data_IF_780371585225
#
_entry.id   IF_780371585225
#
_cell.length_a   1.000
_cell.length_b   1.000
_cell.length_c   1.000
_cell.angle_alpha   90.00
_cell.angle_beta   90.00
_cell.angle_gamma   90.00
#
_symmetry.space_group_name_H-M   'P 1'
#
loop_
_entity.id
_entity.type
_entity.pdbx_description
1 polymer ?
#
# COMPACT_ATOMS: atom_id res chain seq x y z
N UNK A 1 -10.99 -8.27 -12.38
CA UNK A 1 -12.22 -8.94 -12.93
C UNK A 1 -12.96 -8.09 -12.51
N UNK A 2 -14.34 -8.74 -12.50
CA UNK A 2 -15.57 -8.04 -11.69
C UNK A 2 -15.80 -8.81 -10.10
N UNK A 3 -16.14 -7.70 -9.30
CA UNK A 3 -16.82 -8.67 -8.20
C UNK A 3 -18.80 -8.31 -8.49
N UNK A 4 -19.22 -9.27 -8.14
CA UNK A 4 -20.73 -8.76 -8.29
C UNK A 4 -21.51 -9.59 -6.61
N UNK A 5 -22.16 -8.95 -6.33
CA UNK A 5 -22.84 -9.71 -5.23
C UNK A 5 -24.34 -9.07 -5.38
N UNK A 6 -25.17 -10.00 -4.94
CA UNK A 6 -26.58 -9.78 -4.69
C UNK A 6 -27.41 -9.85 -3.53
N UNK A 7 -27.94 -8.63 -3.22
CA UNK A 7 -28.51 -7.93 -2.13
C UNK A 7 -29.81 -8.60 -1.54
N UNK A 8 -30.41 -9.39 -0.84
CA UNK A 8 -31.79 -9.22 -0.71
C UNK A 8 -32.29 -8.30 0.10
N UNK A 9 -33.52 -7.74 -0.21
CA UNK A 9 -33.95 -6.70 -0.15
C UNK A 9 -34.66 -6.55 1.51
N UNK A 10 -35.84 -7.45 1.32
CA UNK A 10 -36.32 -8.17 2.17
C UNK A 10 -36.04 -9.84 3.10
N UNK A 11 -35.37 -9.67 4.40
CA UNK A 11 -34.92 -10.64 4.96
C UNK A 11 -36.26 -12.30 4.88
N UNK A 12 -37.23 -11.47 4.98
CA UNK A 12 -38.76 -12.69 5.48
C UNK A 12 -39.46 -12.99 4.20
N UNK A 13 -39.21 -12.81 3.52
CA UNK A 13 -39.54 -12.77 2.01
C UNK A 13 -39.21 -13.76 1.04
N UNK A 14 -39.72 -15.22 0.57
CA UNK A 14 -39.12 -15.83 -0.25
C UNK A 14 -39.11 -15.15 -1.50
N UNK A 15 -37.78 -15.78 -2.06
CA UNK A 15 -37.55 -15.47 -3.59
C UNK A 15 -38.35 -16.44 -4.21
N UNK A 16 -38.92 -16.10 -5.42
CA UNK A 16 -39.59 -16.30 -6.31
C UNK A 16 -39.08 -15.85 -8.13
N UNK A 17 -39.51 -16.98 -8.90
CA UNK A 17 -39.06 -15.92 -10.41
C UNK A 17 -40.04 -15.09 -10.66
N UNK A 18 -40.79 -14.87 -9.80
CA UNK A 18 -42.03 -13.92 -10.40
C UNK A 18 -41.75 -12.58 -9.48
N UNK A 19 -40.44 -12.51 -8.18
CA UNK A 19 -40.49 -11.83 -7.82
C UNK A 19 -38.76 -11.50 -7.21
N UNK A 20 -38.03 -11.87 -8.02
CA UNK A 20 -36.85 -11.91 -7.97
C UNK A 20 -36.29 -10.70 -8.46
N UNK A 21 -36.66 -9.88 -9.41
CA UNK A 21 -35.98 -8.73 -9.92
C UNK A 21 -36.38 -7.70 -8.91
N UNK A 22 -37.27 -7.28 -7.97
CA UNK A 22 -38.18 -6.93 -7.31
C UNK A 22 -37.00 -6.90 -5.59
N UNK A 23 -37.13 -7.93 -5.32
CA UNK A 23 -36.34 -8.72 -3.70
C UNK A 23 -34.64 -8.78 -4.17
N UNK A 24 -34.05 -8.86 -5.18
CA UNK A 24 -32.54 -8.62 -5.16
C UNK A 24 -32.24 -7.35 -5.56
N UNK A 25 -31.37 -6.98 -5.10
CA UNK A 25 -30.71 -5.56 -5.90
C UNK A 25 -28.99 -6.45 -6.05
N UNK A 26 -28.81 -6.54 -8.04
CA UNK A 26 -27.38 -6.94 -8.27
C UNK A 26 -26.65 -5.72 -8.22
N UNK A 27 -25.15 -5.66 -7.86
CA UNK A 27 -24.30 -4.45 -7.82
C UNK A 27 -22.93 -5.32 -8.41
N UNK A 28 -22.38 -4.60 -9.41
CA UNK A 28 -21.14 -5.18 -9.93
C UNK A 28 -20.11 -3.82 -9.71
N UNK A 29 -18.86 -4.14 -9.10
CA UNK A 29 -18.05 -3.63 -9.28
C UNK A 29 -16.96 -3.89 -10.05
N UNK A 30 -16.27 -3.07 -11.11
CA UNK A 30 -15.18 -3.15 -11.71
C UNK A 30 -14.31 -3.16 -11.47
N UNK A 31 -13.09 -4.40 -11.33
CA UNK A 31 -11.98 -4.37 -10.55
C UNK A 31 -10.98 -4.77 -11.65
N UNK A 32 -11.42 -4.43 -12.73
CA UNK A 32 -10.40 -4.74 -13.88
C UNK A 32 -9.00 -3.77 -14.08
N UNK A 33 -9.02 -2.64 -13.89
CA UNK A 33 -8.51 -1.55 -13.93
C UNK A 33 -7.23 -1.52 -12.58
N UNK A 34 -7.75 -1.27 -11.56
CA UNK A 34 -7.18 -1.12 -10.19
C UNK A 34 -7.76 -1.78 -9.19
N UNK A 35 -8.25 -2.92 -9.03
CA UNK A 35 -8.33 -3.90 -8.02
C UNK A 35 -9.77 -3.04 -7.29
N UNK A 36 -10.11 -4.06 -6.57
CA UNK A 36 -11.13 -3.94 -5.90
C UNK A 36 -11.65 -2.33 -4.86
N UNK A 37 -10.51 -2.49 -4.00
CA UNK A 37 -10.49 -0.55 -3.60
C UNK A 37 -10.96 0.42 -4.59
N UNK A 38 -10.58 0.68 -5.91
CA UNK A 38 -10.88 1.56 -7.05
C UNK A 38 -12.07 1.31 -6.83
N UNK A 39 -12.69 0.34 -7.30
CA UNK A 39 -13.70 -0.18 -7.68
C UNK A 39 -15.00 0.57 -6.44
N UNK A 40 -14.57 0.10 -5.54
CA UNK A 40 -15.46 1.07 -4.47
C UNK A 40 -14.88 2.26 -4.24
N UNK A 41 -14.29 2.92 -3.83
CA UNK A 41 -13.59 4.51 -4.36
C UNK A 41 -14.60 4.83 -5.14
N UNK A 42 -14.31 4.16 -6.75
CA UNK A 42 -15.53 4.98 -7.76
C UNK A 42 -16.66 4.77 -7.75
N UNK A 43 -17.39 4.19 -6.99
CA UNK A 43 -18.76 3.70 -6.53
C UNK A 43 -19.31 4.82 -5.38
N UNK A 44 -18.36 4.72 -4.38
CA UNK A 44 -18.57 5.82 -3.40
C UNK A 44 -19.24 7.31 -4.07
N UNK A 45 -17.52 7.97 -4.78
CA UNK A 45 -17.75 8.84 -5.30
C UNK A 45 -18.32 9.05 -6.36
N UNK A 46 -18.78 8.53 -7.01
CA UNK A 46 -19.20 8.93 -8.09
C UNK A 46 -20.56 8.47 -8.47
N UNK A 47 -21.55 7.60 -7.37
CA UNK A 47 -22.43 6.81 -7.55
C UNK A 47 -23.27 7.86 -5.94
N UNK A 48 -22.71 7.01 -5.02
CA UNK A 48 -23.79 7.06 -3.53
C UNK A 48 -23.49 8.54 -2.97
N UNK A 49 -22.38 9.36 -3.36
CA UNK A 49 -22.09 10.83 -3.12
C UNK A 49 -23.54 11.68 -3.42
N UNK A 50 -23.36 11.40 -5.13
CA UNK A 50 -24.20 12.28 -5.99
C UNK A 50 -26.02 11.64 -5.54
N UNK A 51 -25.90 10.78 -5.22
CA UNK A 51 -27.46 10.27 -4.98
C UNK A 51 -27.84 11.00 -3.30
N UNK A 52 -26.84 10.55 -2.70
CA UNK A 52 -27.36 10.71 -1.20
C UNK A 52 -26.99 12.26 -1.15
N UNK A 53 -26.54 13.04 -1.38
CA UNK A 53 -26.63 14.47 -2.27
C UNK A 53 -27.83 15.30 -2.77
N UNK A 54 -28.50 14.48 -3.32
CA UNK A 54 -29.70 15.13 -4.21
C UNK A 54 -31.04 14.21 -3.49
N UNK A 55 -30.74 13.60 -2.44
CA UNK A 55 -32.27 12.35 -2.06
C UNK A 55 -32.73 13.56 -0.66
N UNK A 56 -33.80 13.05 -0.88
CA UNK A 56 -34.54 13.98 0.53
C UNK A 56 -34.83 13.15 1.32
N UNK A 57 -34.41 11.84 1.62
CA UNK A 57 -34.02 10.69 3.23
C UNK A 57 -34.15 11.35 4.18
N UNK A 58 -33.16 12.43 4.37
CA UNK A 58 -32.75 12.71 5.86
C UNK A 58 -33.67 14.07 6.17
N UNK A 59 -34.24 14.56 4.97
CA UNK A 59 -35.45 15.62 5.53
C UNK A 59 -36.28 14.98 6.13
N UNK A 60 -36.81 13.59 5.59
CA UNK A 60 -37.72 13.10 6.17
C UNK A 60 -38.20 12.26 7.34
N UNK A 61 -36.67 12.02 7.54
CA UNK A 61 -36.29 11.10 8.82
C UNK A 61 -35.77 12.36 9.98
N UNK A 62 -35.38 13.31 9.90
CA UNK A 62 -35.45 14.15 11.47
C UNK A 62 -34.99 15.70 10.23
N UNK A 63 -36.79 16.32 10.31
CA UNK A 63 -37.60 17.27 9.77
C UNK A 63 -36.57 18.75 10.27
N UNK A 64 -36.02 18.26 11.60
CA UNK A 64 -35.04 19.80 12.40
C UNK A 64 -33.88 19.94 11.96
N UNK A 65 -33.24 18.85 11.76
CA UNK A 65 -31.65 18.53 11.80
C UNK A 65 -31.70 17.92 10.47
N UNK A 66 -32.51 17.59 9.59
CA UNK A 66 -31.90 16.47 8.19
C UNK A 66 -30.88 17.26 7.56
N UNK A 67 -30.73 18.91 7.56
CA UNK A 67 -29.53 19.33 6.40
C UNK A 67 -28.16 18.89 7.04
N UNK A 68 -27.88 18.96 8.30
CA UNK A 68 -26.62 18.84 8.95
C UNK A 68 -26.29 17.53 9.25
N UNK A 69 -27.42 16.33 8.94
CA UNK A 69 -27.22 14.66 9.57
C UNK A 69 -26.84 14.31 8.29
N UNK A 70 -27.37 14.75 7.07
CA UNK A 70 -26.77 14.96 5.40
C UNK A 70 -25.39 15.52 5.80
N UNK A 71 -24.72 16.25 5.71
CA UNK A 71 -23.47 17.02 5.85
C UNK A 71 -22.78 16.19 6.63
N UNK A 72 -23.21 15.76 8.02
CA UNK A 72 -22.24 15.09 8.65
C UNK A 72 -21.88 13.63 7.93
N UNK A 73 -22.73 13.22 7.29
CA UNK A 73 -22.84 11.71 6.82
C UNK A 73 -21.92 12.10 5.75
N UNK A 74 -22.56 13.15 4.62
CA UNK A 74 -21.27 13.13 3.29
C UNK A 74 -19.90 13.57 3.88
N UNK A 75 -19.91 14.25 5.05
CA UNK A 75 -18.44 14.31 5.44
C UNK A 75 -17.67 13.03 6.10
N UNK A 76 -18.49 12.22 6.70
CA UNK A 76 -17.54 10.88 6.67
C UNK A 76 -17.22 10.18 5.48
N UNK A 77 -18.57 10.26 4.47
CA UNK A 77 -18.42 9.50 3.31
C UNK A 77 -17.13 10.02 2.70
N UNK A 78 -16.70 11.17 2.36
CA UNK A 78 -15.29 11.69 2.06
C UNK A 78 -14.21 11.32 2.84
N UNK A 79 -14.47 11.61 3.98
CA UNK A 79 -13.16 11.15 4.69
C UNK A 79 -13.10 9.70 4.76
N UNK A 80 -13.79 8.60 4.81
CA UNK A 80 -13.28 7.57 4.04
C UNK A 80 -13.13 6.92 2.70
N UNK A 81 -13.11 7.58 1.77
CA UNK A 81 -13.10 7.96 0.41
C UNK A 81 -11.59 8.41 0.11
N UNK A 82 -10.84 9.29 1.49
CA UNK A 82 -9.51 9.79 1.03
C UNK A 82 -9.03 8.51 2.11
N UNK A 83 -9.28 7.64 3.17
CA UNK A 83 -8.68 7.06 3.17
C UNK A 83 -8.53 5.73 2.65
N UNK A 84 -9.44 5.35 1.60
CA UNK A 84 -9.23 4.20 0.54
C UNK A 84 -8.36 4.54 -0.07
N UNK A 85 -7.84 6.04 -0.71
CA UNK A 85 -6.99 6.44 -1.57
C UNK A 85 -5.79 6.27 -1.11
N UNK A 86 -5.59 6.79 0.45
CA UNK A 86 -3.91 6.56 0.66
C UNK A 86 -3.60 5.12 1.26
N UNK A 87 -4.87 4.37 1.27
CA UNK A 87 -4.73 3.22 1.16
C UNK A 87 -4.40 2.10 0.05
N UNK A 88 -5.00 2.41 -1.36
CA UNK A 88 -4.58 2.52 -2.70
C UNK A 88 -3.13 2.86 -2.99
N UNK A 89 -2.82 3.91 -2.11
CA UNK A 89 -1.07 4.76 -2.80
C UNK A 89 -0.61 4.12 -2.26
N UNK A 90 -0.55 3.51 -0.89
CA UNK A 90 0.27 2.63 0.43
C UNK A 90 0.21 1.32 -0.57
N UNK A 91 -0.71 0.55 -1.36
CA UNK A 91 -0.41 -0.62 -1.84
C UNK A 91 0.30 -0.42 -3.27
N UNK A 92 0.13 0.71 -3.80
CA UNK A 92 1.41 0.80 -5.47
C UNK A 92 2.40 1.29 -5.01
N UNK A 93 3.14 1.81 -3.29
CA UNK A 93 4.24 2.12 -3.03
C UNK A 93 4.82 1.06 -2.72
N UNK A 94 4.23 -0.23 -2.68
CA UNK A 94 4.93 -1.59 -2.22
C UNK A 94 6.10 -1.65 -2.81
N UNK A 95 7.45 -1.86 -2.06
CA UNK A 95 8.56 -1.75 -2.68
C UNK A 95 9.57 -2.78 -3.12
N UNK A 96 9.22 -3.90 -4.08
CA UNK A 96 9.54 -4.94 -4.66
C UNK A 96 11.19 -4.91 -5.55
N UNK A 97 11.89 -5.40 -5.20
CA UNK A 97 13.06 -5.32 -5.79
C UNK A 97 12.97 -6.43 -7.39
N UNK A 98 14.39 -6.01 -7.86
CA UNK A 98 13.69 -7.33 -9.02
C UNK A 98 14.18 -7.96 -9.24
N UNK A 99 13.30 -9.09 -10.23
CA UNK A 99 13.65 -10.63 -10.01
C UNK A 99 14.90 -10.96 -10.38
N UNK A 100 15.46 -12.03 -10.01
CA UNK A 100 16.33 -12.62 -10.74
C UNK A 100 16.17 -13.71 -11.92
N UNK A 101 16.32 -13.02 -13.46
CA UNK A 101 15.91 -13.94 -14.12
C UNK A 101 16.61 -15.17 -14.94
N UNK A 102 18.25 -15.11 -14.43
CA UNK A 102 19.42 -16.49 -14.56
C UNK A 102 18.94 -16.35 -13.59
N UNK A 103 18.40 -16.75 -12.65
CA UNK A 103 18.64 -17.91 -11.19
C UNK A 103 17.10 -17.87 -10.36
N UNK A 104 17.01 -19.04 -10.19
CA UNK A 104 15.74 -19.05 -9.50
C UNK A 104 16.11 -19.71 -7.98
N UNK A 105 16.15 -17.94 -7.35
CA UNK A 105 16.51 -17.79 -6.24
C UNK A 105 15.17 -18.80 -4.86
N UNK A 106 14.43 -18.90 -5.63
CA UNK A 106 13.08 -19.65 -4.66
C UNK A 106 13.99 -21.17 -4.37
N UNK A 107 14.46 -21.83 -5.29
CA UNK A 107 15.40 -22.84 -4.40
C UNK A 107 16.65 -23.18 -3.94
N UNK A 108 16.83 -22.00 -3.42
CA UNK A 108 18.10 -22.03 -2.40
C UNK A 108 17.28 -21.25 -0.94
N UNK A 109 16.94 -22.59 -0.26
CA UNK A 109 16.26 -23.17 0.41
C UNK A 109 17.23 -23.62 1.83
N UNK A 110 18.58 -24.39 2.04
CA UNK A 110 19.13 -24.75 2.40
C UNK A 110 20.61 -24.26 2.37
N UNK A 111 21.43 -24.86 3.73
CA UNK A 111 22.99 -24.15 3.71
C UNK A 111 23.56 -25.20 2.41
N UNK A 112 23.08 -26.42 2.54
CA UNK A 112 24.18 -27.23 1.34
C UNK A 112 23.75 -26.53 -0.13
N UNK A 113 22.89 -26.04 -0.14
CA UNK A 113 22.30 -25.25 -1.80
C UNK A 113 23.38 -24.12 -1.50
N UNK A 114 23.33 -23.02 -0.19
CA UNK A 114 24.04 -22.08 -0.48
C UNK A 114 25.84 -22.46 -0.37
N UNK A 115 26.57 -23.58 -0.05
CA UNK A 115 27.56 -23.99 -0.55
C UNK A 115 27.98 -24.57 -1.69
N UNK A 116 27.34 -24.73 -2.78
CA UNK A 116 27.39 -25.04 -3.93
C UNK A 116 26.99 -24.43 -5.14
N UNK A 117 25.98 -23.35 -4.52
CA UNK A 117 26.15 -21.91 -5.15
C UNK A 117 27.24 -20.73 -5.23
N UNK A 118 27.68 -21.00 -4.12
CA UNK A 118 29.29 -20.07 -3.33
C UNK A 118 30.58 -20.67 -4.30
N UNK A 119 30.17 -21.91 -4.34
CA UNK A 119 31.33 -22.66 -5.19
C UNK A 119 31.32 -22.61 -6.73
N UNK A 120 30.53 -22.39 -7.46
CA UNK A 120 30.22 -22.59 -8.67
C UNK A 120 30.36 -20.96 -9.06
N UNK A 121 31.57 -20.73 -10.01
CA UNK A 121 31.92 -19.13 -10.30
C UNK A 121 30.79 -18.76 -10.90
N UNK A 122 29.86 -19.26 -11.70
CA UNK A 122 28.45 -18.50 -12.64
C UNK A 122 27.82 -18.43 -11.86
N UNK A 123 27.61 -19.37 -10.92
CA UNK A 123 25.99 -18.91 -9.91
C UNK A 123 26.44 -17.73 -9.28
N UNK A 124 27.72 -17.59 -8.42
CA UNK A 124 28.07 -16.68 -7.31
C UNK A 124 28.41 -15.22 -8.05
N UNK A 125 29.03 -15.26 -9.73
CA UNK A 125 28.72 -14.20 -10.31
C UNK A 125 27.11 -13.70 -10.56
N UNK A 126 26.68 -14.41 -10.65
CA UNK A 126 24.99 -14.19 -10.81
C UNK A 126 24.73 -13.49 -9.89
N UNK A 127 24.45 -13.94 -8.90
CA UNK A 127 24.09 -13.89 -7.54
C UNK A 127 24.64 -12.56 -7.07
N UNK A 128 26.13 -12.04 -7.54
CA UNK A 128 26.50 -10.97 -7.05
C UNK A 128 26.32 -9.55 -7.94
N UNK A 129 26.32 -10.07 -9.02
CA UNK A 129 25.44 -9.11 -9.80
C UNK A 129 23.71 -8.67 -9.62
N UNK A 130 23.13 -9.77 -9.24
CA UNK A 130 21.83 -9.26 -8.51
C UNK A 130 21.73 -8.18 -7.43
N UNK A 131 22.44 -8.85 -6.67
CA UNK A 131 22.71 -8.16 -5.37
C UNK A 131 23.25 -6.64 -5.88
N UNK A 132 24.13 -6.53 -6.46
CA UNK A 132 24.29 -4.84 -7.32
C UNK A 132 23.52 -4.10 -7.58
N UNK A 133 22.79 -4.95 -8.46
CA UNK A 133 21.37 -4.17 -9.04
C UNK A 133 20.40 -3.93 -8.43
N UNK A 134 19.96 -4.62 -6.93
CA UNK A 134 19.01 -4.46 -5.95
C UNK A 134 19.48 -3.55 -4.94
N UNK A 135 21.33 -3.02 -4.84
CA UNK A 135 21.64 -2.39 -3.88
C UNK A 135 21.26 -0.54 -4.39
N UNK A 136 21.77 -0.96 -5.89
CA UNK A 136 21.43 0.35 -6.69
C UNK A 136 19.76 0.57 -6.87
N UNK A 137 18.78 0.04 -6.69
CA UNK A 137 17.81 0.43 -6.79
C UNK A 137 16.92 0.83 -5.61
N UNK A 138 17.48 0.39 -4.68
CA UNK A 138 17.84 1.06 -2.60
C UNK A 138 18.48 2.37 -2.74
N UNK A 139 19.25 2.56 -3.30
CA UNK A 139 20.24 3.81 -3.56
C UNK A 139 19.22 4.80 -4.28
N UNK A 140 18.97 4.12 -5.55
CA UNK A 140 17.78 5.13 -6.04
C UNK A 140 16.29 5.38 -4.93
N UNK A 141 15.77 4.47 -4.82
CA UNK A 141 14.66 4.54 -3.83
C UNK A 141 14.81 5.31 -2.83
N UNK A 142 16.13 5.52 -2.28
CA UNK A 142 16.98 6.40 -1.33
C UNK A 142 16.89 8.18 -1.67
N UNK A 143 17.63 8.06 -2.61
CA UNK A 143 17.59 9.50 -3.31
C UNK A 143 16.59 9.89 -3.70
N UNK A 144 15.23 9.66 -4.47
CA UNK A 144 14.30 9.83 -4.71
C UNK A 144 13.63 10.53 -3.57
N UNK A 145 13.61 9.67 -2.36
CA UNK A 145 12.89 10.04 -1.46
C UNK A 145 13.33 11.11 -0.41
N UNK A 146 14.83 11.54 -0.07
CA UNK A 146 15.67 12.58 0.15
C UNK A 146 15.61 13.58 -1.06
N UNK A 147 15.07 13.53 -2.07
CA UNK A 147 15.05 14.78 -2.53
C UNK A 147 14.54 15.81 -2.39
N UNK A 148 14.91 16.87 -2.14
CA UNK A 148 14.18 18.51 -1.62
C UNK A 148 12.92 18.57 -2.16
N UNK A 149 11.74 18.61 -1.71
CA UNK A 149 10.78 19.30 -2.35
C UNK A 149 10.89 20.49 -2.33
N UNK A 150 10.82 21.43 -3.53
CA UNK A 150 10.62 22.76 -3.70
C UNK A 150 9.56 23.07 -3.05
N UNK A 151 8.89 23.43 -1.80
CA UNK A 151 8.01 23.24 -0.85
C UNK A 151 7.65 24.81 -1.46
N UNK A 152 6.31 24.82 -1.57
CA UNK A 152 5.36 26.20 -2.13
C UNK A 152 5.17 26.79 -0.32
N UNK A 153 5.17 27.84 -0.42
CA UNK A 153 5.08 28.54 1.04
C UNK A 153 3.74 27.91 1.71
N UNK A 154 2.91 27.14 1.29
CA UNK A 154 1.45 27.07 1.46
C UNK A 154 1.04 25.74 1.86
N UNK A 155 2.24 24.89 2.36
CA UNK A 155 2.04 23.17 2.62
C UNK A 155 1.14 22.97 4.29
N UNK A 156 0.35 22.89 3.98
CA UNK A 156 -0.51 22.64 5.38
C UNK A 156 -0.30 21.23 6.25
N UNK A 157 -0.23 21.60 7.42
CA UNK A 157 0.08 20.13 8.69
C UNK A 157 -0.11 18.96 8.32
N UNK A 158 -1.41 19.17 7.17
CA UNK A 158 -2.37 17.67 6.88
C UNK A 158 -1.58 16.74 5.76
N UNK A 159 -0.86 17.98 5.03
CA UNK A 159 0.10 17.68 3.61
C UNK A 159 1.17 17.10 4.16
N UNK A 160 1.94 17.67 5.25
CA UNK A 160 3.56 17.08 5.98
C UNK A 160 2.90 15.64 6.42
N UNK A 161 2.12 15.60 7.26
CA UNK A 161 1.31 14.04 7.85
C UNK A 161 1.68 13.10 6.47
N UNK A 162 0.53 13.26 5.42
CA UNK A 162 0.39 12.64 4.63
C UNK A 162 1.77 12.19 3.86
N UNK A 163 2.68 13.13 3.82
CA UNK A 163 4.20 12.93 3.32
C UNK A 163 5.01 11.66 4.37
N UNK A 164 4.76 12.07 5.48
CA UNK A 164 5.76 11.24 6.57
C UNK A 164 4.78 10.07 6.27
N UNK A 165 3.58 9.62 6.36
CA UNK A 165 3.10 8.67 6.10
C UNK A 165 3.23 8.07 5.00
N UNK A 166 3.09 8.68 3.88
CA UNK A 166 3.58 7.66 2.95
C UNK A 166 4.84 7.16 2.96
N UNK A 167 6.17 8.17 3.05
CA UNK A 167 7.55 7.65 3.64
C UNK A 167 7.63 6.34 4.37
N UNK A 168 7.28 6.48 5.76
CA UNK A 168 7.14 5.59 6.53
C UNK A 168 6.50 4.23 5.87
N UNK A 169 5.32 4.21 4.96
CA UNK A 169 4.72 3.03 4.12
C UNK A 169 5.91 2.40 3.30
N UNK A 170 6.69 3.31 2.66
CA UNK A 170 7.80 3.17 1.37
C UNK A 170 8.60 1.89 2.38
N UNK A 171 9.09 2.66 3.44
CA UNK A 171 10.36 1.98 4.41
C UNK A 171 9.78 1.17 4.39
N UNK A 172 8.56 0.97 5.34
CA UNK A 172 8.31 -0.26 5.90
C UNK A 172 8.28 -1.62 5.06
N UNK A 173 7.98 -1.70 4.23
CA UNK A 173 7.46 -1.88 2.90
C UNK A 173 9.12 -2.62 2.06
N UNK A 174 10.29 -1.58 2.31
CA UNK A 174 11.15 -2.26 1.87
C UNK A 174 11.48 -3.12 2.96
N UNK A 175 11.93 -2.61 4.04
CA UNK A 175 12.23 -3.73 5.07
C UNK A 175 11.97 -5.24 5.22
N UNK A 176 10.53 -5.21 4.70
CA UNK A 176 10.08 -6.40 4.67
C UNK A 176 9.90 -7.17 3.33
N UNK A 177 10.51 -6.25 2.17
CA UNK A 177 11.20 -6.81 1.07
C UNK A 177 12.68 -7.69 1.48
N UNK A 178 13.42 -6.69 1.85
CA UNK A 178 14.88 -7.64 2.90
C UNK A 178 14.98 -9.20 3.70
N UNK A 179 13.47 -8.92 4.01
CA UNK A 179 13.55 -9.82 5.15
C UNK A 179 12.68 -11.17 3.55
N UNK A 180 12.06 -10.64 2.92
CA UNK A 180 12.15 -12.11 1.82
C UNK A 180 13.07 -13.49 1.55
N UNK A 181 12.46 -14.41 1.48
CA UNK A 181 13.21 -15.48 1.19
C UNK A 181 14.22 -15.64 0.20
N UNK A 182 13.86 -14.51 -1.21
CA UNK A 182 14.91 -14.87 -1.97
C UNK A 182 16.52 -13.67 -1.70
N UNK A 183 16.02 -12.49 -0.78
CA UNK A 183 17.01 -11.90 0.21
C UNK A 183 18.12 -12.51 1.16
N UNK A 184 17.19 -13.68 2.05
CA UNK A 184 18.04 -14.34 2.86
C UNK A 184 18.76 -15.28 1.84
N UNK A 185 18.15 -16.19 0.96
CA UNK A 185 19.26 -16.60 0.22
C UNK A 185 20.51 -16.41 -0.06
N UNK A 186 20.34 -15.23 -1.26
CA UNK A 186 21.54 -14.54 -1.93
C UNK A 186 22.50 -13.98 -0.58
N UNK A 187 22.01 -13.54 0.24
CA UNK A 187 22.80 -13.28 2.00
C UNK A 187 23.51 -14.48 2.37
N UNK A 188 23.02 -15.44 1.86
CA UNK A 188 23.11 -16.97 2.80
C UNK A 188 24.18 -17.37 2.21
N UNK A 189 24.14 -16.99 0.33
CA UNK A 189 25.39 -17.39 -0.35
C UNK A 189 26.72 -16.47 -0.57
N UNK A 190 26.73 -15.10 -0.44
CA UNK A 190 27.32 -14.17 -0.10
C UNK A 190 27.87 -14.27 1.01
N UNK A 191 27.57 -14.76 2.15
CA UNK A 191 28.40 -15.40 3.91
C UNK A 191 29.33 -16.52 3.46
N UNK A 192 28.78 -17.46 3.10
CA UNK A 192 29.39 -18.53 2.56
C UNK A 192 30.76 -18.16 2.04
N UNK A 193 30.50 -17.33 0.59
CA UNK A 193 31.47 -17.00 -0.32
C UNK A 193 31.89 -16.19 0.23
N UNK A 194 32.19 -15.38 1.40
CA UNK A 194 32.87 -14.97 2.33
C UNK A 194 33.37 -13.13 0.99
N UNK A 195 31.90 -12.82 0.33
CA UNK A 195 32.01 -11.57 -0.62
C UNK A 195 31.98 -10.37 0.11
N UNK A 196 32.59 -9.56 -0.39
CA UNK A 196 32.91 -7.95 -0.35
C UNK A 196 31.68 -7.46 -0.07
N UNK A 197 30.72 -7.63 -0.96
CA UNK A 197 29.35 -6.96 -0.69
C UNK A 197 28.47 -7.33 0.19
N UNK A 198 29.17 -8.05 1.22
CA UNK A 198 28.15 -8.28 2.44
C UNK A 198 28.43 -7.02 3.16
N UNK A 199 29.45 -6.17 3.16
CA UNK A 199 30.13 -5.21 3.87
C UNK A 199 28.66 -3.66 3.42
N UNK A 200 28.80 -3.67 2.02
CA UNK A 200 27.75 -2.67 1.05
C UNK A 200 26.42 -2.95 1.38
N UNK A 201 25.99 -4.21 1.52
CA UNK A 201 24.77 -4.56 2.18
C UNK A 201 24.19 -4.01 3.27
N UNK A 202 24.89 -4.61 4.35
CA UNK A 202 24.94 -3.98 5.85
C UNK A 202 24.81 -2.75 5.85
N UNK A 203 25.52 -1.86 5.43
CA UNK A 203 25.59 -0.50 5.22
C UNK A 203 24.59 0.07 4.61
N UNK A 204 23.82 -0.42 3.64
CA UNK A 204 22.22 -0.19 3.11
C UNK A 204 21.17 -0.54 4.10
N UNK A 205 20.97 -1.54 4.49
CA UNK A 205 20.51 -2.26 5.73
C UNK A 205 19.94 -1.12 6.68
N UNK A 206 21.27 -0.55 7.46
CA UNK A 206 21.69 0.22 7.93
C UNK A 206 20.77 1.75 7.63
N UNK A 207 21.14 2.08 6.76
CA UNK A 207 20.44 3.24 6.45
C UNK A 207 19.09 3.00 6.60
N UNK A 208 18.21 2.03 5.56
CA UNK A 208 16.94 2.17 5.53
C UNK A 208 16.19 1.83 6.42
N UNK A 209 16.77 1.52 8.02
CA UNK A 209 16.24 1.26 9.04
C UNK A 209 16.44 2.73 9.39
N UNK A 210 17.54 3.17 9.62
CA UNK A 210 17.40 4.56 10.12
C UNK A 210 15.85 5.49 9.41
N UNK A 211 15.94 5.45 7.96
CA UNK A 211 14.82 6.54 7.24
C UNK A 211 13.71 5.63 8.00
N UNK A 212 13.32 4.58 8.04
CA UNK A 212 12.29 4.21 8.36
C UNK A 212 11.68 4.34 10.05
N UNK A 213 12.71 4.33 11.09
CA UNK A 213 12.58 5.13 12.48
C UNK A 213 12.26 6.48 12.30
N UNK A 214 13.19 7.27 11.30
CA UNK A 214 12.77 9.17 11.42
C UNK A 214 11.53 9.40 10.72
N UNK A 215 10.82 8.56 9.79
CA UNK A 215 9.68 8.47 8.74
C UNK A 215 8.51 8.06 9.95
N UNK A 216 8.71 7.22 11.40
CA UNK A 216 7.76 6.92 12.59
C UNK A 216 8.14 7.59 13.14
N UNK A 217 8.84 8.33 13.70
CA UNK A 217 9.04 9.24 14.70
C UNK A 217 8.27 10.39 14.25
N UNK A 218 8.60 11.07 12.87
CA UNK A 218 7.76 12.18 12.65
C UNK A 218 6.17 12.02 12.27
N UNK A 219 5.83 10.93 12.07
CA UNK A 219 4.75 10.54 11.46
C UNK A 219 4.07 10.58 13.37
N UNK A 220 4.47 10.43 13.92
CA UNK A 220 4.36 10.24 15.68
C UNK A 220 4.01 11.60 15.83
N UNK A 221 4.73 12.38 15.44
CA UNK A 221 5.23 13.90 15.66
C UNK A 221 4.11 14.51 15.49
N UNK A 222 3.93 14.75 14.07
CA UNK A 222 2.64 15.27 13.67
C UNK A 222 1.30 15.05 14.08
N UNK A 223 1.25 13.64 14.48
CA UNK A 223 0.23 13.50 15.16
C UNK A 223 -0.41 14.24 16.15
N UNK A 224 0.23 14.43 16.88
CA UNK A 224 0.45 14.88 18.20
C UNK A 224 -0.02 16.54 18.20
N UNK A 225 0.57 16.89 17.36
CA UNK A 225 0.14 18.28 16.98
C UNK A 225 -0.95 18.29 16.55
N UNK A 226 -1.84 17.61 15.36
CA UNK A 226 -2.87 17.01 14.66
C UNK A 226 -4.09 17.62 15.87
N UNK A 227 -3.93 16.97 17.10
CA UNK A 227 -4.60 17.38 18.56
C UNK A 227 -5.02 18.30 18.98
N UNK A 228 -3.89 19.29 18.69
CA UNK A 228 -3.93 20.86 19.33
C UNK A 228 -4.40 21.83 17.86
N UNK A 229 -4.63 21.26 16.69
CA UNK A 229 -4.54 22.38 15.48
C UNK A 229 -6.25 22.03 14.55
N UNK A 230 -7.18 21.38 15.51
CA UNK A 230 -8.21 21.17 15.22
C UNK A 230 -9.22 22.39 15.77
#
# INVERSE_FOLDING_TARGET
>A
GFCLYFAKINKTKEITAQNIHNEITLSVLDCQSRGLLDAVHQTLTDVFIPAVSSSNVFQNTDKKNGGQSRARFINSLSTFIDALTGAQQSLSDVVKLSKCDALDLSKLTTPALYQSAAASSDTLEVIETQTKAWIKEIEQILAETEQMRREADNVGPKAELDHWKKRMSKFNSLLDELKSQKCKAVLGVLLVAKSKLLKTWKEIDKKITDYANEAKDNVKFLYSLEKFCE
#
